data_IF_477017055768
#
_entry.id   IF_477017055768
#
_cell.length_a   1.000
_cell.length_b   1.000
_cell.length_c   1.000
_cell.angle_alpha   90.00
_cell.angle_beta   90.00
_cell.angle_gamma   90.00
#
_symmetry.space_group_name_H-M   'P 1'
#
loop_
_entity.id
_entity.type
_entity.pdbx_description
1 polymer ?
#
# COMPACT_ATOMS: atom_id res chain seq x y z
N UNK A 1 1.32 -14.72 -34.95
CA UNK A 1 0.88 -14.15 -35.45
C UNK A 1 2.59 -12.99 -35.16
N UNK A 2 3.08 -12.21 -36.11
CA UNK A 2 4.99 -11.79 -35.68
C UNK A 2 4.33 -10.33 -34.84
N UNK A 3 3.86 -10.86 -33.39
CA UNK A 3 4.30 -9.40 -33.20
C UNK A 3 5.28 -8.31 -32.90
N UNK A 4 4.78 -7.15 -33.46
CA UNK A 4 5.59 -6.32 -33.74
C UNK A 4 5.69 -4.82 -32.69
N UNK A 5 6.92 -4.40 -32.12
CA UNK A 5 6.45 -3.67 -30.71
C UNK A 5 7.88 -2.50 -31.53
N UNK A 6 7.14 -1.20 -31.23
CA UNK A 6 8.08 -0.33 -31.12
C UNK A 6 9.28 0.18 -30.29
N UNK A 7 10.38 0.50 -31.14
CA UNK A 7 11.50 0.84 -29.62
C UNK A 7 11.22 2.07 -28.85
N UNK A 8 11.48 1.66 -27.45
CA UNK A 8 10.87 2.63 -26.47
C UNK A 8 11.77 4.18 -26.20
N UNK A 9 13.12 3.74 -26.96
CA UNK A 9 13.86 5.28 -26.84
C UNK A 9 12.97 5.93 -28.25
N UNK A 10 12.80 7.24 -27.67
CA UNK A 10 12.90 8.53 -27.86
C UNK A 10 12.96 8.81 -29.39
N UNK A 11 14.11 8.84 -29.44
CA UNK A 11 14.96 9.30 -30.34
C UNK A 11 15.13 8.23 -31.49
N UNK A 12 14.12 7.11 -31.93
CA UNK A 12 14.39 6.30 -32.40
C UNK A 12 12.66 5.77 -33.53
N UNK A 13 11.93 5.68 -32.17
CA UNK A 13 10.75 4.91 -32.37
C UNK A 13 10.55 3.53 -33.73
N UNK A 14 11.68 3.38 -33.58
CA UNK A 14 11.50 2.30 -35.80
C UNK A 14 10.43 1.07 -34.95
N UNK A 15 10.13 -0.14 -35.54
CA UNK A 15 9.37 -0.92 -35.03
C UNK A 15 10.38 -2.47 -35.28
N UNK A 16 10.41 -2.94 -34.51
CA UNK A 16 11.05 -4.21 -34.19
C UNK A 16 10.18 -5.49 -33.88
N UNK A 17 10.97 -6.42 -35.06
CA UNK A 17 10.05 -7.29 -35.13
C UNK A 17 10.86 -8.33 -33.65
N UNK A 18 10.09 -9.31 -32.97
CA UNK A 18 10.38 -9.70 -31.85
C UNK A 18 10.66 -11.44 -32.07
N UNK A 19 11.78 -11.54 -31.44
CA UNK A 19 12.24 -13.37 -31.43
C UNK A 19 11.39 -14.03 -30.98
N UNK A 20 10.69 -14.85 -31.37
CA UNK A 20 9.86 -16.14 -30.81
C UNK A 20 10.14 -17.14 -29.71
N UNK A 21 11.71 -16.98 -29.46
CA UNK A 21 12.91 -18.17 -28.88
C UNK A 21 12.85 -17.54 -27.49
N UNK A 22 12.90 -15.89 -27.08
CA UNK A 22 13.58 -15.40 -26.46
C UNK A 22 12.45 -14.21 -25.42
N UNK A 23 12.02 -15.04 -24.37
CA UNK A 23 10.77 -14.00 -23.47
C UNK A 23 11.06 -12.90 -23.32
N UNK A 24 10.21 -12.11 -23.91
CA UNK A 24 9.95 -10.75 -23.76
C UNK A 24 11.19 -9.81 -23.62
N UNK A 25 11.62 -10.19 -24.76
CA UNK A 25 13.58 -9.32 -25.80
C UNK A 25 13.12 -9.05 -27.24
N UNK A 26 13.52 -7.20 -27.25
CA UNK A 26 13.26 -7.27 -28.62
C UNK A 26 14.57 -6.24 -28.87
N UNK A 27 15.23 -6.53 -29.70
CA UNK A 27 16.63 -5.79 -30.15
C UNK A 27 16.44 -4.55 -31.57
N UNK A 28 16.51 -3.64 -31.13
CA UNK A 28 15.96 -2.75 -32.56
C UNK A 28 17.15 -2.37 -33.14
N UNK A 29 17.29 -2.66 -34.26
CA UNK A 29 17.77 -2.92 -35.34
C UNK A 29 18.89 -1.82 -36.09
N UNK A 30 17.95 -0.28 -35.67
CA UNK A 30 18.61 0.99 -35.89
C UNK A 30 18.86 1.27 -34.63
N UNK A 31 18.97 1.20 -33.63
CA UNK A 31 19.74 1.63 -32.72
C UNK A 31 20.74 0.83 -31.15
N UNK A 32 20.35 -0.77 -32.03
CA UNK A 32 21.17 -1.50 -30.88
C UNK A 32 20.34 -1.79 -29.63
N UNK A 33 18.94 -0.81 -29.55
CA UNK A 33 18.78 -1.14 -28.19
C UNK A 33 17.68 -2.53 -27.38
N UNK A 34 18.27 -3.17 -26.71
CA UNK A 34 17.99 -4.29 -26.43
C UNK A 34 16.84 -3.85 -25.33
N UNK A 35 15.76 -4.50 -25.28
CA UNK A 35 14.19 -3.76 -24.21
C UNK A 35 13.26 -4.96 -23.95
N UNK A 36 13.07 -4.99 -23.00
CA UNK A 36 11.84 -5.61 -22.65
C UNK A 36 10.96 -5.23 -22.90
N UNK A 37 10.04 -6.42 -23.39
CA UNK A 37 8.72 -5.78 -24.73
C UNK A 37 7.59 -5.48 -23.45
N UNK A 38 7.78 -5.84 -22.12
CA UNK A 38 6.66 -5.94 -21.49
C UNK A 38 6.68 -4.18 -20.48
N UNK A 39 8.03 -4.23 -20.42
CA UNK A 39 7.99 -2.94 -19.10
C UNK A 39 9.03 -1.60 -19.91
N UNK A 40 9.13 -2.03 -21.54
CA UNK A 40 9.98 -1.02 -21.99
C UNK A 40 11.35 -0.51 -21.61
N UNK A 41 11.49 -0.90 -20.61
CA UNK A 41 12.84 -0.80 -20.12
C UNK A 41 13.98 -1.67 -20.33
N UNK A 42 15.27 -1.46 -20.25
CA UNK A 42 16.43 -2.37 -20.28
C UNK A 42 16.05 -3.70 -20.06
N UNK A 43 16.32 -4.59 -21.29
CA UNK A 43 15.95 -6.09 -20.97
C UNK A 43 16.73 -6.75 -19.69
N UNK A 44 16.42 -7.42 -19.45
CA UNK A 44 17.14 -7.83 -17.84
C UNK A 44 16.89 -9.02 -17.70
N UNK A 45 16.39 -9.90 -18.60
CA UNK A 45 16.84 -11.69 -18.31
C UNK A 45 15.95 -12.48 -17.46
N UNK A 46 16.31 -12.85 -16.96
CA UNK A 46 15.27 -13.82 -15.89
C UNK A 46 14.58 -12.58 -15.01
N UNK A 47 15.56 -11.59 -14.77
CA UNK A 47 15.11 -11.15 -13.56
C UNK A 47 13.43 -9.82 -13.57
N UNK A 48 12.97 -9.80 -12.96
CA UNK A 48 11.65 -9.08 -12.93
C UNK A 48 11.17 -7.70 -13.46
N UNK A 49 10.24 -7.31 -13.98
CA UNK A 49 10.47 -6.24 -14.45
C UNK A 49 9.79 -5.40 -12.98
N UNK A 50 10.40 -4.01 -12.75
CA UNK A 50 10.47 -2.82 -12.31
C UNK A 50 9.46 -2.10 -13.30
N UNK A 51 8.21 -1.70 -11.88
CA UNK A 51 7.48 -0.98 -12.53
C UNK A 51 7.74 0.47 -11.66
N UNK A 52 7.17 1.87 -11.92
CA UNK A 52 7.05 3.14 -11.59
C UNK A 52 5.37 2.72 -10.00
N UNK A 53 5.66 3.25 -9.31
CA UNK A 53 4.07 3.58 -8.14
C UNK A 53 2.97 3.73 -9.42
N UNK A 54 3.23 4.67 -9.96
CA UNK A 54 2.47 5.29 -10.85
C UNK A 54 2.10 4.45 -11.85
N UNK A 55 2.76 3.27 -12.52
CA UNK A 55 2.64 2.33 -13.48
C UNK A 55 1.69 1.19 -12.70
N UNK A 56 2.51 1.04 -11.76
CA UNK A 56 1.62 -0.13 -10.78
C UNK A 56 0.04 -0.04 -10.45
N UNK A 57 0.08 1.91 -10.06
CA UNK A 57 -1.36 2.68 -10.17
C UNK A 57 -2.10 1.99 -11.46
N UNK A 58 -1.88 2.20 -12.23
CA UNK A 58 -2.35 2.03 -13.51
C UNK A 58 -3.06 0.79 -14.06
N UNK A 59 -1.97 -0.19 -13.42
CA UNK A 59 -2.60 -1.59 -14.33
C UNK A 59 -3.44 -2.30 -12.96
N UNK A 60 -3.61 -1.83 -12.15
CA UNK A 60 -4.27 -2.25 -10.42
C UNK A 60 -5.72 -1.33 -10.52
N UNK A 61 -5.48 -0.32 -11.48
CA UNK A 61 -6.81 0.40 -11.70
C UNK A 61 -7.37 -0.53 -12.92
N UNK A 62 -6.48 -0.62 -13.75
CA UNK A 62 -7.39 -1.42 -15.31
C UNK A 62 -8.13 -2.98 -14.72
N UNK A 63 -6.95 -3.83 -13.72
CA UNK A 63 -7.30 -5.42 -13.48
C UNK A 63 -8.55 -4.74 -12.55
N UNK A 64 -8.77 -4.06 -11.50
CA UNK A 64 -9.60 -4.09 -10.51
C UNK A 64 -11.16 -3.36 -10.83
N UNK A 65 -11.00 -2.51 -12.16
CA UNK A 65 -12.54 -2.09 -12.77
C UNK A 65 -12.75 -2.71 -14.51
N UNK A 66 -11.79 -3.56 -14.70
CA UNK A 66 -11.71 -3.68 -16.20
C UNK A 66 -13.11 -5.26 -15.51
N UNK A 67 -13.58 -5.70 -17.00
CA UNK A 67 -14.35 -7.26 -17.04
C UNK A 67 -13.12 -8.64 -17.15
N UNK A 68 -13.49 -9.83 -17.36
CA UNK A 68 -12.82 -10.61 -17.31
C UNK A 68 -11.87 -10.79 -18.40
N UNK A 69 -12.08 -10.38 -19.47
CA UNK A 69 -11.40 -10.18 -20.64
C UNK A 69 -10.23 -9.27 -20.13
N UNK A 70 -10.54 -8.21 -19.67
CA UNK A 70 -9.02 -7.05 -19.12
C UNK A 70 -8.18 -8.20 -18.03
N UNK A 71 -8.90 -8.70 -17.66
CA UNK A 71 -7.84 -9.19 -16.30
C UNK A 71 -6.84 -10.69 -16.97
N UNK A 72 -7.34 -11.35 -18.04
CA UNK A 72 -6.78 -12.31 -18.40
C UNK A 72 -6.00 -11.74 -18.98
N UNK A 73 -6.18 -10.75 -19.99
CA UNK A 73 -5.29 -9.77 -21.11
C UNK A 73 -4.28 -9.44 -20.20
N UNK A 74 -4.68 -8.45 -19.15
CA UNK A 74 -3.36 -8.10 -18.03
C UNK A 74 -2.77 -9.25 -17.67
N UNK A 75 -3.19 -10.20 -17.08
CA UNK A 75 -2.49 -11.65 -16.90
C UNK A 75 -1.82 -12.37 -17.82
N UNK A 76 -2.19 -12.35 -18.82
CA UNK A 76 -1.19 -12.91 -19.54
C UNK A 76 -0.12 -11.94 -20.06
N UNK A 77 -0.24 -10.67 -20.33
CA UNK A 77 0.90 -9.57 -20.57
C UNK A 77 1.89 -9.85 -19.31
N UNK A 78 1.33 -9.79 -17.89
CA UNK A 78 2.58 -9.28 -17.13
C UNK A 78 2.82 -10.49 -16.20
N UNK A 79 1.93 -11.43 -16.12
CA UNK A 79 2.16 -12.63 -15.41
C UNK A 79 1.21 -13.09 -14.84
N UNK A 80 0.04 -13.79 -14.15
CA UNK A 80 -0.81 -13.57 -13.00
C UNK A 80 -0.26 -13.28 -12.04
N UNK A 81 1.10 -14.36 -11.68
CA UNK A 81 1.89 -13.98 -10.01
C UNK A 81 1.82 -13.02 -10.07
N UNK A 82 2.66 -11.93 -11.12
CA UNK A 82 3.14 -11.12 -11.09
C UNK A 82 2.07 -9.87 -10.52
N UNK A 83 0.69 -10.03 -11.20
CA UNK A 83 -0.37 -9.16 -10.57
C UNK A 83 -1.08 -9.32 -9.40
N UNK A 84 -1.03 -10.76 -9.17
CA UNK A 84 -1.70 -11.33 -7.94
C UNK A 84 -1.17 -10.37 -6.75
N UNK A 85 0.33 -10.34 -6.96
CA UNK A 85 1.28 -10.31 -6.00
C UNK A 85 1.24 -8.48 -5.63
N UNK A 86 0.72 -7.56 -6.99
CA UNK A 86 0.54 -6.31 -6.75
C UNK A 86 -0.39 -6.06 -6.53
N UNK A 87 -1.80 -6.30 -6.45
CA UNK A 87 -2.78 -6.68 -5.73
C UNK A 87 -2.81 -6.88 -4.36
N UNK A 88 -1.85 -7.84 -4.02
CA UNK A 88 -1.51 -7.90 -2.28
C UNK A 88 -0.74 -6.81 -1.50
N UNK A 89 0.09 -6.80 -1.98
CA UNK A 89 0.77 -5.66 -1.88
C UNK A 89 0.37 -4.19 -2.06
N UNK A 90 -0.77 -3.73 -2.74
CA UNK A 90 -1.57 -3.00 -3.31
C UNK A 90 -2.74 -2.73 -1.52
N UNK A 91 -3.41 -4.06 -1.39
CA UNK A 91 -4.58 -4.00 -0.34
C UNK A 91 -3.47 -4.12 1.05
N UNK A 92 -2.30 -4.84 0.99
CA UNK A 92 -1.56 -4.52 2.65
C UNK A 92 -1.77 -3.25 2.50
N UNK A 93 -0.62 -2.08 1.52
CA UNK A 93 -0.75 -1.03 2.40
C UNK A 93 -1.79 -0.08 2.01
N UNK A 94 -3.33 -0.48 2.05
CA UNK A 94 -4.22 0.16 2.09
C UNK A 94 -4.66 0.07 3.22
N UNK A 95 -4.79 -1.25 3.53
CA UNK A 95 -5.38 -1.46 4.93
C UNK A 95 -4.31 -0.88 6.18
N UNK A 96 -3.15 -0.77 6.13
CA UNK A 96 -2.14 0.08 7.31
C UNK A 96 -2.75 1.22 7.00
N UNK A 97 -2.57 2.23 5.52
CA UNK A 97 -3.41 3.11 5.73
C UNK A 97 -4.39 3.92 6.55
N UNK A 98 -5.77 2.77 6.70
CA UNK A 98 -6.88 2.74 6.80
C UNK A 98 -7.14 2.70 8.42
N UNK A 99 -6.01 1.41 8.65
CA UNK A 99 -6.15 0.82 10.05
C UNK A 99 -5.30 1.61 11.36
N UNK A 100 -4.03 1.81 10.59
CA UNK A 100 -3.11 2.48 11.56
C UNK A 100 -2.34 3.75 11.47
N UNK A 101 -1.88 3.97 12.59
CA UNK A 101 -1.76 5.61 12.70
C UNK A 101 0.28 5.73 12.91
N UNK A 102 0.79 6.54 12.02
CA UNK A 102 2.23 6.74 12.24
C UNK A 102 2.82 7.08 13.74
N UNK A 103 3.74 6.10 14.00
CA UNK A 103 4.25 6.77 15.31
C UNK A 103 5.37 8.28 15.45
N UNK A 104 4.80 9.44 15.62
CA UNK A 104 5.25 10.56 16.10
C UNK A 104 6.57 10.80 15.72
N UNK A 105 7.33 9.83 16.12
CA UNK A 105 8.74 9.85 16.38
C UNK A 105 9.67 9.11 15.48
N UNK A 106 9.01 7.94 15.48
CA UNK A 106 10.23 7.14 14.12
C UNK A 106 9.35 6.65 13.36
N UNK A 107 7.27 7.10 12.70
CA UNK A 107 7.01 6.86 11.64
C UNK A 107 6.77 5.12 11.66
N UNK A 108 6.74 4.43 12.63
CA UNK A 108 6.38 2.74 12.32
C UNK A 108 4.92 2.71 12.40
N UNK A 109 4.17 2.42 11.84
CA UNK A 109 2.32 2.13 11.64
C UNK A 109 2.28 1.32 12.83
N UNK A 110 1.34 2.07 13.70
CA UNK A 110 0.69 1.70 15.34
C UNK A 110 -0.90 1.45 14.98
N UNK A 111 -1.07 0.29 15.32
CA UNK A 111 -2.57 -0.06 15.45
C UNK A 111 -3.31 0.33 16.94
N UNK A 112 -4.27 0.48 17.02
CA UNK A 112 -4.90 0.41 17.92
C UNK A 112 -5.91 -0.90 18.63
N UNK A 113 -5.86 -1.22 19.10
CA UNK A 113 -6.58 -2.92 19.45
C UNK A 113 -7.75 -2.99 20.18
N UNK A 114 -6.86 -2.33 21.46
CA UNK A 114 -7.52 -1.50 22.52
C UNK A 114 -6.80 -0.78 23.63
N UNK A 115 -8.00 -0.60 24.65
CA UNK A 115 -7.08 0.17 25.89
C UNK A 115 -7.10 1.75 25.75
N UNK A 116 -6.28 2.66 26.50
CA UNK A 116 -6.53 3.38 26.23
C UNK A 116 -5.80 4.79 25.68
N UNK A 117 -6.05 6.10 25.39
CA UNK A 117 -5.55 6.58 24.18
C UNK A 117 -4.03 7.20 24.06
N UNK A 118 -3.58 6.56 25.61
CA UNK A 118 -1.78 7.00 25.47
C UNK A 118 -1.21 5.66 24.91
N UNK A 119 -0.61 5.82 23.83
CA UNK A 119 -0.20 4.60 23.40
C UNK A 119 1.02 4.40 23.28
N UNK A 120 1.81 3.35 23.47
CA UNK A 120 3.46 3.12 23.45
C UNK A 120 3.91 2.48 21.98
N UNK A 121 4.84 2.82 21.47
CA UNK A 121 5.53 2.83 20.13
C UNK A 121 6.38 1.64 20.51
N UNK A 122 6.25 0.08 20.30
CA UNK A 122 7.09 -1.04 20.46
C UNK A 122 8.33 -0.83 19.87
N UNK A 123 8.74 -0.36 18.88
CA UNK A 123 9.97 0.08 18.15
C UNK A 123 10.53 1.10 18.83
N UNK A 124 10.48 2.32 19.42
CA UNK A 124 11.22 3.48 19.85
C UNK A 124 10.73 3.29 21.04
N UNK A 125 9.79 2.72 21.89
CA UNK A 125 9.60 2.97 23.51
C UNK A 125 8.99 4.26 23.64
N UNK A 126 8.29 5.24 22.81
CA UNK A 126 7.98 6.42 23.19
C UNK A 126 6.47 6.42 23.38
N UNK A 127 5.81 7.13 24.83
CA UNK A 127 4.85 7.31 24.44
C UNK A 127 4.44 8.33 23.77
N UNK A 128 2.77 8.05 23.16
CA UNK A 128 2.32 9.32 22.46
C UNK A 128 0.70 9.21 22.69
N UNK A 129 -0.16 9.99 22.25
CA UNK A 129 -1.25 10.51 22.80
C UNK A 129 -2.39 9.81 21.20
N UNK A 130 -2.97 9.04 21.34
CA UNK A 130 -3.84 8.79 20.53
C UNK A 130 -4.59 9.33 19.19
N UNK A 131 -5.06 10.69 19.96
CA UNK A 131 -5.96 11.91 19.66
C UNK A 131 -5.43 12.78 18.81
N UNK A 132 -4.60 13.09 19.35
CA UNK A 132 -3.61 14.30 18.87
C UNK A 132 -2.53 14.00 18.43
N UNK A 133 -1.84 12.60 18.12
CA UNK A 133 -0.73 12.26 18.12
C UNK A 133 0.63 12.76 18.57
N UNK A 134 0.61 13.68 19.82
CA UNK A 134 1.71 14.11 20.29
C UNK A 134 2.26 13.33 21.48
N UNK A 135 3.35 13.18 21.13
CA UNK A 135 4.39 12.97 22.00
C UNK A 135 4.32 13.04 23.40
N UNK A 136 4.33 11.86 24.24
CA UNK A 136 4.10 12.70 25.89
C UNK A 136 5.62 11.66 26.61
N UNK A 137 5.33 12.82 27.85
CA UNK A 137 6.65 12.22 28.59
C UNK A 137 6.42 11.35 29.29
N UNK A 138 7.81 10.68 29.60
CA UNK A 138 8.15 9.43 29.94
C UNK A 138 7.29 9.56 31.41
N UNK A 139 8.30 10.10 32.05
CA UNK A 139 7.91 10.08 33.95
C UNK A 139 6.58 10.12 34.31
N UNK A 140 5.65 11.41 33.09
CA UNK A 140 4.43 11.50 33.49
C UNK A 140 3.20 11.72 32.53
N UNK A 141 3.44 10.66 32.03
CA UNK A 141 2.74 10.48 30.37
C UNK A 141 0.98 10.92 30.39
N UNK A 142 0.42 10.49 31.54
CA UNK A 142 -1.23 10.77 31.89
C UNK A 142 -1.63 12.54 32.18
N UNK A 143 -0.57 12.97 32.46
CA UNK A 143 -0.38 14.56 32.69
C UNK A 143 -1.08 15.48 31.48
N UNK A 144 -0.72 14.72 30.58
CA UNK A 144 -1.16 15.24 28.85
C UNK A 144 -3.01 14.67 28.93
N UNK A 145 -3.27 14.07 29.65
CA UNK A 145 -5.14 14.20 30.14
C UNK A 145 -5.72 14.57 31.04
N UNK A 146 -4.92 15.14 32.14
CA UNK A 146 -5.69 15.54 33.45
C UNK A 146 -5.26 17.20 33.11
N UNK A 147 -4.27 17.68 32.36
CA UNK A 147 -3.71 18.87 32.34
C UNK A 147 -5.44 19.61 31.93
N UNK A 148 -6.21 20.75 32.15
CA UNK A 148 -7.51 21.48 31.87
C UNK A 148 -6.64 22.40 30.53
N UNK A 149 -5.44 22.71 30.20
CA UNK A 149 -4.97 23.08 29.16
C UNK A 149 -5.15 21.96 28.14
N UNK A 150 -4.78 21.27 27.88
CA UNK A 150 -5.04 20.08 27.01
C UNK A 150 -5.88 19.87 26.24
N UNK A 151 -5.76 20.36 24.58
CA UNK A 151 -6.62 19.84 23.68
C UNK A 151 -7.32 18.26 24.45
N UNK A 152 -6.77 16.86 25.09
CA UNK A 152 -7.04 15.98 25.14
C UNK A 152 -7.82 15.56 27.02
N UNK A 153 -7.98 16.54 27.81
CA UNK A 153 -8.31 16.70 28.96
C UNK A 153 -9.53 15.98 29.15
N UNK A 154 -9.35 15.45 29.96
CA UNK A 154 -10.76 13.70 30.65
C UNK A 154 -10.81 13.23 29.06
N UNK A 155 -10.04 13.08 28.02
CA UNK A 155 -9.93 12.06 26.84
C UNK A 155 -9.10 10.68 26.89
N UNK A 156 -8.93 10.46 28.23
CA UNK A 156 -7.95 9.20 28.29
C UNK A 156 -8.70 8.18 27.58
N UNK A 157 -10.08 7.68 27.62
CA UNK A 157 -10.93 6.80 27.61
C UNK A 157 -12.06 7.12 26.55
N UNK A 158 -11.75 7.90 25.91
CA UNK A 158 -12.21 8.33 24.65
C UNK A 158 -12.66 7.56 23.83
N UNK A 159 -14.20 6.89 23.31
CA UNK A 159 -13.97 5.63 22.27
C UNK A 159 -13.39 4.47 22.61
N UNK A 160 -12.85 4.34 23.67
CA UNK A 160 -13.01 2.38 24.36
C UNK A 160 -13.90 1.72 24.53
N UNK A 161 -14.34 0.98 23.78
CA UNK A 161 -15.49 0.12 24.04
C UNK A 161 -15.33 -0.69 25.75
N UNK A 162 -16.32 -0.10 26.45
CA UNK A 162 -16.18 -0.72 27.59
C UNK A 162 -17.23 -1.89 27.41
N UNK A 163 -16.96 -3.31 27.89
CA UNK A 163 -18.09 -3.98 27.78
C UNK A 163 -19.25 -4.30 28.86
N UNK A 164 -18.99 -3.35 29.90
CA UNK A 164 -20.03 -2.34 30.38
C UNK A 164 -20.90 -1.13 29.79
N UNK A 165 -21.45 -1.97 28.44
CA UNK A 165 -22.75 -1.29 28.52
C UNK A 165 -23.35 -2.08 28.11
N UNK A 166 -24.29 -2.48 29.56
CA UNK A 166 -25.12 -3.62 30.00
C UNK A 166 -26.32 -3.79 28.80
N UNK A 167 -26.79 -4.52 28.33
CA UNK A 167 -27.92 -5.11 27.84
C UNK A 167 -28.22 -6.04 29.17
N UNK A 168 -28.84 -4.85 29.81
CA UNK A 168 -30.22 -5.18 30.50
C UNK A 168 -31.48 -4.53 29.87
N UNK A 169 -32.12 -5.62 29.09
CA UNK A 169 -33.06 -5.56 28.44
C UNK A 169 -34.39 -5.47 29.66
N UNK A 170 -34.71 -4.09 30.41
CA UNK A 170 -35.65 -4.04 31.24
C UNK A 170 -37.06 -4.89 30.21
N UNK A 171 -37.36 -6.25 30.98
CA UNK A 171 -38.52 -6.32 30.72
C UNK A 171 -39.25 -5.57 31.52
N UNK A 172 -39.94 -4.64 31.19
CA UNK A 172 -41.30 -4.13 32.25
C UNK A 172 -42.47 -4.08 31.70
N UNK A 173 -43.29 -4.66 32.29
CA UNK A 173 -45.23 -4.23 31.66
C UNK A 173 -45.76 -3.26 31.30
N UNK A 174 -46.48 -2.92 30.12
CA UNK A 174 -48.18 -2.82 30.22
C UNK A 174 -48.85 -3.21 28.98
#
# INVERSE_FOLDING_TARGET
MRDVVTCPRNSCGSFVVMDENIRNMALCSECNFAFCTLCRKVYHGLARCTFTNTEIQCILNEYKTGDEKVRTAIEEKYGKVTIERLVEESESSQWVTDNCRPCPICSSPIQKLDGCNKMSCMKCGSYFCWLCMKTLNKDTPYKHFNDPESQCFNLLFRGVRTMDDGDFDDEDDL
#
